data_IF_926455201978
#
_entry.id   IF_926455201978
#
_cell.length_a   1.000
_cell.length_b   1.000
_cell.length_c   1.000
_cell.angle_alpha   90.00
_cell.angle_beta   90.00
_cell.angle_gamma   90.00
#
_symmetry.space_group_name_H-M   'P 1'
#
loop_
_entity.id
_entity.type
_entity.pdbx_description
1 polymer ?
#
# COMPACT_ATOMS: atom_id res chain seq x y z
N UNK A 1 6.43 -1.58 -8.01
CA UNK A 1 5.76 -0.55 -7.51
C UNK A 1 5.88 0.27 -6.16
N UNK A 2 5.90 1.60 -6.32
CA UNK A 2 6.41 2.50 -5.29
C UNK A 2 4.87 2.91 -4.62
N UNK A 3 4.46 3.02 -4.33
CA UNK A 3 3.14 3.53 -3.20
C UNK A 3 3.94 4.54 -2.38
N UNK A 4 3.46 6.13 -2.51
CA UNK A 4 3.65 7.12 -1.27
C UNK A 4 2.23 6.82 -0.23
N UNK A 5 2.28 7.00 1.22
CA UNK A 5 0.80 7.30 1.16
C UNK A 5 0.79 8.38 2.57
N UNK A 6 -0.31 8.92 3.05
CA UNK A 6 -0.48 10.03 3.33
C UNK A 6 -0.36 11.60 2.68
N UNK A 7 -0.80 11.22 1.69
CA UNK A 7 -1.22 13.01 0.86
C UNK A 7 -1.97 13.77 1.80
N UNK A 8 -1.71 15.23 2.01
CA UNK A 8 -2.40 15.94 2.35
C UNK A 8 -2.67 17.38 1.92
N UNK A 9 -2.52 17.11 0.22
CA UNK A 9 -2.29 18.65 -0.39
C UNK A 9 -2.33 18.46 -2.06
N UNK A 10 -2.91 19.52 -2.65
CA UNK A 10 -2.56 19.79 -4.42
C UNK A 10 -1.31 19.35 -4.70
N UNK A 11 -0.13 19.92 -3.61
CA UNK A 11 1.08 20.16 -4.30
C UNK A 11 1.73 18.76 -3.62
N UNK A 12 1.44 17.81 -2.73
CA UNK A 12 1.38 16.62 -2.34
C UNK A 12 1.60 15.68 -3.49
N UNK A 13 0.09 15.97 -4.10
CA UNK A 13 0.26 15.06 -5.14
C UNK A 13 0.67 15.26 -6.27
N UNK A 14 1.12 16.70 -7.29
CA UNK A 14 1.80 17.29 -7.94
C UNK A 14 3.29 16.94 -7.95
N UNK A 15 4.19 16.30 -6.49
CA UNK A 15 5.08 16.28 -6.05
C UNK A 15 5.48 14.36 -6.12
N UNK A 16 4.27 13.97 -6.15
CA UNK A 16 4.37 12.56 -6.39
C UNK A 16 4.16 11.77 -7.34
N UNK A 17 3.27 12.49 -8.44
CA UNK A 17 3.10 12.88 -9.47
C UNK A 17 4.64 12.83 -10.52
N UNK A 18 5.60 13.89 -10.42
CA UNK A 18 7.02 14.77 -11.25
C UNK A 18 7.81 13.63 -10.30
N UNK A 19 7.93 13.34 -9.28
CA UNK A 19 9.07 12.13 -9.12
C UNK A 19 8.75 10.64 -9.69
N UNK A 20 7.25 10.40 -9.88
CA UNK A 20 7.05 9.26 -10.64
C UNK A 20 6.46 8.35 -9.61
N UNK A 21 5.96 8.10 -8.68
CA UNK A 21 5.21 7.26 -8.22
C UNK A 21 4.09 6.58 -8.83
N UNK A 22 3.63 5.50 -7.89
CA UNK A 22 3.09 4.71 -8.98
C UNK A 22 1.65 4.63 -8.26
N UNK A 23 1.62 4.77 -6.74
CA UNK A 23 0.44 4.81 -5.93
C UNK A 23 0.57 5.56 -4.80
N UNK A 24 -0.60 6.43 -5.03
CA UNK A 24 -0.72 7.71 -3.96
C UNK A 24 -2.02 7.75 -2.92
N UNK A 25 -1.48 7.24 -1.53
CA UNK A 25 -2.72 7.11 -0.70
C UNK A 25 -3.01 8.25 -0.44
N UNK A 26 -4.59 8.24 0.23
CA UNK A 26 -5.01 9.39 0.16
C UNK A 26 -6.18 8.78 1.70
N UNK A 27 -5.94 9.35 3.18
CA UNK A 27 -6.82 8.98 4.16
C UNK A 27 -8.20 10.05 4.00
N UNK A 28 -8.81 8.79 4.42
CA UNK A 28 -10.09 9.19 4.83
C UNK A 28 -10.63 7.83 6.14
N UNK A 29 -11.34 9.07 6.74
CA UNK A 29 -11.51 7.67 7.94
C UNK A 29 -10.41 6.82 8.74
N UNK A 30 -9.23 7.31 9.03
CA UNK A 30 -8.38 6.97 9.42
C UNK A 30 -8.64 7.67 10.59
N UNK A 31 -8.97 6.76 12.46
CA UNK A 31 -9.13 7.53 13.38
C UNK A 31 -7.71 7.41 13.84
N UNK A 32 -7.70 9.03 14.64
CA UNK A 32 -6.37 9.38 14.96
C UNK A 32 -5.04 9.26 14.12
N UNK A 33 -5.62 9.15 12.93
CA UNK A 33 -4.83 8.88 11.99
C UNK A 33 -3.69 11.05 11.73
N UNK A 34 -2.62 11.13 11.55
CA UNK A 34 -2.22 12.42 11.74
C UNK A 34 -2.47 13.06 10.32
N UNK A 35 -3.14 12.00 9.86
CA UNK A 35 -3.16 12.92 7.60
C UNK A 35 -4.51 12.59 7.47
N UNK A 36 -5.51 12.30 8.49
CA UNK A 36 -6.72 11.60 8.05
C UNK A 36 -7.74 13.30 7.54
N UNK A 37 -7.86 12.96 5.99
CA UNK A 37 -9.08 14.10 5.54
C UNK A 37 -10.35 14.08 5.90
N UNK A 38 -11.39 15.19 5.47
CA UNK A 38 -12.43 15.27 5.75
C UNK A 38 -12.67 14.94 4.68
N UNK A 39 -13.77 13.83 3.96
CA UNK A 39 -14.11 13.51 2.82
C UNK A 39 -14.36 14.53 1.26
N UNK A 40 -14.53 15.95 1.31
CA UNK A 40 -14.48 16.68 0.85
C UNK A 40 -12.97 16.90 0.29
N UNK A 41 -12.29 16.32 0.83
CA UNK A 41 -10.66 16.95 0.92
C UNK A 41 -10.04 16.09 -0.19
N UNK A 42 -10.45 14.81 0.87
CA UNK A 42 -9.82 13.32 -0.10
C UNK A 42 -10.66 13.32 -1.71
N UNK A 43 -12.01 13.46 -1.89
CA UNK A 43 -12.32 13.93 -2.88
C UNK A 43 -11.49 14.50 -3.87
N UNK A 44 -11.51 15.88 -3.06
CA UNK A 44 -10.50 16.57 -4.20
C UNK A 44 -9.45 16.35 -4.29
N UNK A 45 -8.59 15.48 -3.69
CA UNK A 45 -7.35 14.89 -3.67
C UNK A 45 -7.39 13.97 -4.84
N UNK A 46 -8.21 12.86 -4.90
CA UNK A 46 -8.14 11.27 -6.02
C UNK A 46 -8.65 12.15 -7.07
N UNK A 47 -9.79 13.49 -7.11
CA UNK A 47 -10.03 13.78 -8.48
C UNK A 47 -8.85 14.32 -9.13
N UNK A 48 -7.66 14.88 -8.21
CA UNK A 48 -6.81 15.73 -8.80
C UNK A 48 -5.50 15.07 -9.32
N UNK A 49 -5.56 13.86 -8.75
CA UNK A 49 -4.57 12.54 -9.22
C UNK A 49 -4.98 12.06 -10.50
N UNK A 50 -6.16 11.68 -10.15
CA UNK A 50 -6.95 11.88 -11.66
C UNK A 50 -6.55 9.72 -11.69
N UNK A 51 -7.30 9.37 -12.69
CA UNK A 51 -7.01 7.66 -13.69
C UNK A 51 -6.31 7.19 -13.88
N UNK A 52 -5.03 8.12 -14.12
CA UNK A 52 -3.48 8.19 -14.78
C UNK A 52 -2.50 7.54 -13.78
N UNK A 53 -1.25 7.26 -14.00
CA UNK A 53 -0.54 7.34 -13.44
C UNK A 53 0.31 8.79 -12.30
N UNK A 54 0.06 8.89 -10.89
CA UNK A 54 -0.05 7.98 -10.18
C UNK A 54 -1.50 7.21 -9.96
N UNK A 55 -1.92 6.04 -9.61
CA UNK A 55 -3.33 6.02 -9.21
C UNK A 55 -3.35 6.30 -7.47
N UNK A 56 -4.53 7.07 -7.61
CA UNK A 56 -5.07 7.13 -6.13
C UNK A 56 -5.86 6.16 -5.46
N UNK A 57 -5.66 5.72 -3.90
CA UNK A 57 -5.88 5.13 -3.33
C UNK A 57 -6.19 5.37 -1.90
N UNK A 58 -7.34 4.94 -1.90
CA UNK A 58 -8.26 5.46 -0.45
C UNK A 58 -8.33 4.81 0.45
N UNK A 59 -7.59 5.09 2.02
CA UNK A 59 -6.57 4.75 3.02
C UNK A 59 -7.52 4.51 3.98
N UNK A 60 -8.30 3.78 4.43
CA UNK A 60 -9.09 4.05 5.37
C UNK A 60 -9.53 2.68 7.17
N UNK A 61 -9.62 2.95 7.99
CA UNK A 61 -10.21 1.94 8.76
C UNK A 61 -11.52 1.85 9.25
N UNK A 62 -12.48 2.49 8.84
CA UNK A 62 -13.91 2.39 8.53
C UNK A 62 -14.38 0.47 9.06
N UNK A 63 -14.86 0.53 9.94
CA UNK A 63 -15.57 -0.88 9.59
C UNK A 63 -17.27 -0.96 9.41
N UNK A 64 -18.15 0.48 9.55
CA UNK A 64 -18.88 0.42 9.22
C UNK A 64 -19.31 0.26 7.85
N UNK A 65 -19.94 -0.71 7.25
CA UNK A 65 -20.66 -1.00 6.12
C UNK A 65 -20.97 0.54 5.39
N UNK A 66 -21.65 0.78 5.75
CA UNK A 66 -22.35 2.42 5.25
C UNK A 66 -21.76 3.72 4.74
N UNK A 67 -20.63 4.13 6.00
CA UNK A 67 -19.89 5.14 6.09
C UNK A 67 -18.81 5.28 4.95
N UNK A 68 -18.52 3.28 5.16
CA UNK A 68 -17.30 2.92 4.21
C UNK A 68 -17.58 2.82 2.73
N UNK A 69 -18.75 2.23 2.07
CA UNK A 69 -19.57 2.62 0.97
C UNK A 69 -19.30 4.34 0.77
N UNK A 70 -20.81 5.37 1.62
CA UNK A 70 -20.29 6.73 1.46
C UNK A 70 -18.88 7.33 1.21
N UNK A 71 -18.04 7.54 1.87
CA UNK A 71 -16.52 7.44 1.67
C UNK A 71 -16.23 7.38 -0.22
N UNK A 72 -16.44 5.76 -0.32
CA UNK A 72 -15.87 5.28 -1.53
C UNK A 72 -16.47 6.39 -2.69
N UNK A 73 -17.88 6.34 -2.41
CA UNK A 73 -18.85 6.52 -3.63
C UNK A 73 -18.22 8.44 -3.28
N UNK A 74 -18.64 9.18 -2.40
CA UNK A 74 -18.13 10.38 -2.58
C UNK A 74 -16.59 10.50 -2.97
N UNK A 75 -15.28 10.18 -2.96
CA UNK A 75 -14.36 9.99 -3.10
C UNK A 75 -13.77 9.74 -5.14
N UNK A 76 -14.77 9.10 -5.09
CA UNK A 76 -15.05 7.94 -6.83
C UNK A 76 -13.90 7.47 -6.47
N UNK A 77 -13.05 6.91 -5.94
CA UNK A 77 -11.63 6.27 -5.40
C UNK A 77 -11.86 4.57 -6.11
N UNK A 78 -11.28 4.19 -7.14
CA UNK A 78 -11.37 2.81 -7.41
C UNK A 78 -10.54 1.91 -6.81
N UNK A 79 -9.44 2.13 -6.20
CA UNK A 79 -8.71 1.60 -5.35
C UNK A 79 -8.95 1.74 -3.93
N UNK A 80 -9.33 0.86 -2.89
CA UNK A 80 -9.50 1.13 -1.51
C UNK A 80 -8.32 0.12 -1.09
N UNK A 81 -7.78 1.05 0.18
CA UNK A 81 -6.96 -0.17 0.85
C UNK A 81 -7.73 0.10 2.41
N UNK A 82 -7.95 -1.39 2.98
CA UNK A 82 -8.21 -1.66 4.29
C UNK A 82 -7.35 -1.87 4.78
N UNK A 83 -7.47 -0.46 5.63
CA UNK A 83 -6.19 -0.30 6.61
C UNK A 83 -6.09 -1.18 8.37
N UNK A 84 -7.42 -1.25 8.53
CA UNK A 84 -7.73 -1.56 9.89
C UNK A 84 -8.03 -3.64 9.54
N UNK A 85 -8.96 -3.76 11.23
CA UNK A 85 -9.25 -4.60 11.15
C UNK A 85 -10.42 -5.31 10.42
N UNK A 86 -10.78 -4.86 9.34
CA UNK A 86 -12.18 -5.14 8.28
C UNK A 86 -12.15 -6.86 7.97
N UNK A 87 -13.05 -7.22 8.29
CA UNK A 87 -13.51 -8.45 8.21
C UNK A 87 -14.06 -8.90 6.70
N UNK A 88 -13.45 -10.96 6.51
CA UNK A 88 -13.98 -11.00 5.11
C UNK A 88 -14.73 -10.78 4.47
N UNK A 89 -16.18 -10.71 5.59
CA UNK A 89 -17.40 -10.51 4.87
C UNK A 89 -17.49 -9.12 4.53
N UNK A 90 -16.82 -7.77 5.39
CA UNK A 90 -16.77 -6.25 4.43
C UNK A 90 -15.92 -6.41 3.00
N UNK A 91 -15.06 -7.11 2.95
CA UNK A 91 -14.71 -6.78 1.87
C UNK A 91 -15.07 -7.73 0.33
N UNK A 92 -15.79 -8.62 0.82
CA UNK A 92 -16.91 -9.82 -0.35
C UNK A 92 -17.93 -8.62 -0.17
N UNK A 93 -18.70 -7.88 0.62
CA UNK A 93 -19.82 -6.82 0.25
C UNK A 93 -19.10 -5.54 -0.34
N UNK A 94 -17.74 -5.10 -0.22
CA UNK A 94 -17.19 -3.96 -1.08
C UNK A 94 -17.16 -4.42 -2.57
N UNK A 95 -16.51 -5.67 -2.58
CA UNK A 95 -16.27 -6.16 -4.03
C UNK A 95 -17.67 -6.26 -4.83
N UNK A 96 -18.94 -6.15 -4.33
CA UNK A 96 -19.97 -6.17 -4.84
C UNK A 96 -20.18 -5.11 -5.65
N UNK A 97 -19.29 -4.46 -5.72
CA UNK A 97 -19.51 -3.25 -6.26
C UNK A 97 -18.42 -3.48 -7.60
N UNK A 98 -18.56 -3.69 -8.95
CA UNK A 98 -17.62 -3.88 -9.64
C UNK A 98 -16.42 -2.60 -10.25
N UNK A 99 -15.42 -3.57 -10.36
CA UNK A 99 -13.76 -2.77 -10.60
C UNK A 99 -13.54 -1.79 -9.25
N UNK A 100 -13.98 -2.34 -8.05
CA UNK A 100 -13.07 -1.55 -7.49
C UNK A 100 -12.03 -2.96 -6.84
N UNK A 101 -10.76 -2.39 -6.61
CA UNK A 101 -9.50 -2.74 -6.88
C UNK A 101 -9.07 -3.06 -5.23
N UNK A 102 -9.16 -3.73 -4.39
CA UNK A 102 -9.17 -4.17 -2.83
C UNK A 102 -8.12 -4.42 -2.38
N UNK A 103 -7.18 -3.40 -1.36
CA UNK A 103 -6.01 -3.77 -0.95
C UNK A 103 -6.20 -3.97 0.29
N UNK A 104 -5.95 -5.31 0.99
CA UNK A 104 -6.29 -5.63 2.18
C UNK A 104 -5.02 -5.45 3.08
N UNK A 105 -4.73 -4.62 4.11
CA UNK A 105 -3.75 -4.83 4.98
C UNK A 105 -3.68 -5.99 5.92
N UNK A 106 -2.61 -6.86 5.89
CA UNK A 106 -2.46 -7.90 7.11
C UNK A 106 -1.29 -7.45 8.25
N UNK A 107 -1.48 -7.52 9.13
CA UNK A 107 -0.37 -6.98 10.42
C UNK A 107 0.23 -7.68 10.90
N UNK A 108 1.36 -7.66 10.46
CA UNK A 108 2.86 -8.91 11.23
C UNK A 108 3.48 -7.69 12.31
N UNK A 109 3.62 -8.80 13.27
CA UNK A 109 4.44 -8.20 14.45
C UNK A 109 4.96 -9.23 15.10
N UNK A 110 5.88 -9.15 16.24
CA UNK A 110 6.58 -10.33 16.71
C UNK A 110 6.05 -11.71 16.74
N UNK A 111 4.57 -11.45 17.44
CA UNK A 111 3.40 -12.96 17.55
C UNK A 111 3.27 -13.36 16.19
N UNK A 112 3.62 -13.14 15.30
CA UNK A 112 3.12 -12.94 13.43
C UNK A 112 1.98 -12.26 13.40
N UNK A 113 0.83 -12.84 12.49
CA UNK A 113 0.01 -12.47 11.93
C UNK A 113 -1.28 -12.49 12.00
N UNK A 114 -2.16 -11.78 13.46
CA UNK A 114 -3.55 -12.43 13.90
C UNK A 114 -4.37 -12.58 12.74
N UNK A 115 -4.40 -12.30 11.49
CA UNK A 115 -4.86 -12.41 10.19
C UNK A 115 -4.46 -13.44 9.23
N UNK A 116 -3.47 -14.18 9.80
CA UNK A 116 -2.80 -15.13 9.19
C UNK A 116 -3.82 -16.60 8.75
N UNK A 117 -4.83 -16.91 9.70
CA UNK A 117 -5.75 -17.82 9.53
C UNK A 117 -6.66 -17.41 8.82
N UNK A 118 -7.30 -16.80 8.60
CA UNK A 118 -8.37 -15.98 7.35
C UNK A 118 -7.75 -15.33 6.03
N UNK A 119 -6.21 -15.43 5.93
CA UNK A 119 -5.57 -15.07 4.57
C UNK A 119 -6.62 -15.78 3.38
N UNK A 120 -7.21 -17.36 3.47
CA UNK A 120 -7.80 -18.07 2.39
C UNK A 120 -9.59 -17.16 2.22
N UNK A 121 -9.79 -16.79 3.54
CA UNK A 121 -11.25 -16.17 3.41
C UNK A 121 -11.07 -14.83 2.91
N UNK A 122 -10.47 -13.89 3.21
CA UNK A 122 -10.17 -12.61 2.56
C UNK A 122 -9.77 -12.49 0.59
N UNK A 123 -8.60 -13.45 0.38
CA UNK A 123 -9.07 -13.82 -0.93
C UNK A 123 -10.50 -14.26 -1.74
N UNK A 124 -11.06 -15.37 -1.32
CA UNK A 124 -12.31 -15.60 -1.47
C UNK A 124 -13.52 -14.57 -1.24
N UNK A 125 -12.72 -13.83 -0.41
CA UNK A 125 -13.94 -11.98 0.08
C UNK A 125 -13.56 -11.51 -1.62
N UNK A 126 -12.32 -11.71 -2.40
CA UNK A 126 -12.28 -11.09 -3.62
C UNK A 126 -11.33 -9.47 -3.26
N UNK A 127 -10.02 -10.13 -1.91
CA UNK A 127 -9.21 -9.00 -2.43
C UNK A 127 -7.82 -9.45 -3.24
N UNK A 128 -7.86 -7.89 -4.08
CA UNK A 128 -7.08 -8.12 -5.09
C UNK A 128 -5.37 -8.18 -4.65
N UNK A 129 -5.30 -7.55 -4.20
CA UNK A 129 -3.79 -7.01 -3.38
C UNK A 129 -3.87 -7.59 -1.92
N UNK A 130 -2.65 -7.67 -1.44
CA UNK A 130 -2.18 -7.48 0.14
C UNK A 130 -1.19 -6.67 0.60
N UNK A 131 -1.27 -6.19 1.44
CA UNK A 131 -0.24 -5.02 2.08
C UNK A 131 0.45 -5.67 3.31
N UNK A 132 1.41 -5.89 3.77
CA UNK A 132 1.71 -6.54 4.83
C UNK A 132 2.71 -5.08 5.79
N UNK A 133 2.16 -4.56 7.04
CA UNK A 133 2.54 -3.72 7.85
C UNK A 133 2.84 -4.06 8.99
N UNK A 134 3.90 -3.44 9.53
CA UNK A 134 4.73 -3.80 10.83
C UNK A 134 3.75 -3.07 12.09
N UNK A 135 3.05 -4.54 12.80
CA UNK A 135 2.43 -3.89 14.08
C UNK A 135 2.94 -3.88 15.32
N UNK A 136 3.68 -2.82 15.64
CA UNK A 136 4.68 -2.02 16.43
C UNK A 136 3.75 -1.33 17.89
N UNK A 137 3.90 -2.29 19.08
CA UNK A 137 3.45 -1.87 20.20
C UNK A 137 1.82 -1.69 20.46
N UNK A 138 0.64 -2.33 19.35
CA UNK A 138 -0.63 -2.32 19.14
C UNK A 138 -0.89 -1.35 18.49
N UNK A 139 0.14 -0.58 17.99
CA UNK A 139 -0.40 0.44 16.96
C UNK A 139 -0.01 0.11 15.40
N UNK A 140 -0.90 0.35 14.41
CA UNK A 140 -1.32 0.20 13.46
C UNK A 140 -0.63 0.90 12.45
N UNK A 141 0.54 0.50 11.37
CA UNK A 141 0.89 1.61 11.05
C UNK A 141 1.72 2.81 11.37
N UNK A 142 2.79 3.33 10.18
CA UNK A 142 3.25 4.30 10.75
C UNK A 142 4.48 4.16 11.59
N UNK A 143 4.77 3.50 11.76
CA UNK A 143 5.63 2.99 13.11
C UNK A 143 7.45 3.16 12.93
N UNK A 144 7.22 3.18 11.87
CA UNK A 144 8.80 2.99 11.49
C UNK A 144 9.37 1.70 11.69
N UNK A 145 9.11 1.01 11.81
CA UNK A 145 9.16 -0.76 12.25
C UNK A 145 9.35 -1.73 11.06
N UNK A 146 10.77 -2.23 10.71
CA UNK A 146 10.64 -3.45 9.49
C UNK A 146 9.57 -4.59 10.02
N UNK A 147 8.96 -4.81 9.03
CA UNK A 147 8.55 -6.45 9.07
C UNK A 147 9.66 -7.47 8.88
N UNK A 148 10.06 -7.94 9.82
CA UNK A 148 11.29 -9.24 9.58
C UNK A 148 10.74 -10.16 8.53
N UNK A 149 11.91 -10.65 7.57
CA UNK A 149 11.94 -11.10 6.76
C UNK A 149 11.10 -12.51 6.83
N UNK A 150 12.01 -13.31 7.65
CA UNK A 150 11.01 -14.37 8.40
C UNK A 150 9.47 -14.37 8.49
N UNK A 151 9.26 -13.09 9.23
CA UNK A 151 7.37 -12.82 9.51
C UNK A 151 6.97 -12.57 8.14
N UNK A 152 7.47 -12.20 7.68
CA UNK A 152 6.80 -11.57 5.83
C UNK A 152 6.52 -12.80 5.37
N UNK A 153 7.58 -13.69 5.28
CA UNK A 153 7.70 -15.05 4.10
C UNK A 153 6.63 -15.87 4.63
N UNK A 154 6.32 -16.00 5.84
CA UNK A 154 5.81 -16.60 6.60
C UNK A 154 4.02 -16.37 6.26
N UNK A 155 3.96 -15.52 5.99
CA UNK A 155 2.61 -15.07 5.71
C UNK A 155 2.48 -14.82 4.63
N UNK A 156 3.38 -14.19 3.62
CA UNK A 156 3.18 -14.42 2.04
C UNK A 156 2.89 -15.69 1.93
N UNK A 157 3.67 -16.53 2.20
CA UNK A 157 3.98 -18.27 1.35
C UNK A 157 1.97 -19.06 1.64
N UNK A 158 1.42 -17.72 2.30
CA UNK A 158 0.04 -18.51 2.48
C UNK A 158 -1.04 -17.43 1.58
N UNK A 159 -0.80 -16.88 0.81
CA UNK A 159 -0.71 -15.59 -0.10
C UNK A 159 -1.12 -16.74 -1.54
N UNK A 160 -1.89 -16.19 -2.51
CA UNK A 160 -1.71 -16.25 -3.78
C UNK A 160 -2.35 -15.35 -4.81
N UNK A 161 -2.09 -14.05 -3.89
CA UNK A 161 -2.11 -12.76 -4.13
C UNK A 161 -0.83 -12.14 -4.19
N UNK A 162 -0.77 -10.80 -5.05
CA UNK A 162 0.22 -9.94 -4.89
C UNK A 162 0.48 -9.55 -3.90
N UNK A 163 1.63 -9.01 -3.05
CA UNK A 163 1.63 -8.05 -1.96
C UNK A 163 2.27 -7.15 -2.22
N UNK A 164 2.09 -5.68 -1.33
CA UNK A 164 3.07 -4.72 -1.01
C UNK A 164 4.10 -4.75 0.40
N UNK A 165 5.50 -4.33 0.47
CA UNK A 165 5.98 -4.32 1.73
C UNK A 165 5.64 -3.05 2.35
N UNK A 166 5.27 -2.73 3.46
CA UNK A 166 5.29 -1.64 3.94
C UNK A 166 5.92 -1.67 5.65
N UNK A 167 5.57 -1.02 6.29
CA UNK A 167 6.42 -0.62 7.66
C UNK A 167 8.29 -0.71 7.88
N UNK A 168 8.55 0.78 8.17
CA UNK A 168 9.87 1.40 7.91
C UNK A 168 10.79 0.92 6.69
N UNK A 169 10.01 0.90 5.60
CA UNK A 169 10.75 0.80 4.42
C UNK A 169 10.88 1.89 4.19
N UNK A 170 12.75 2.34 3.36
CA UNK A 170 13.78 3.40 3.41
C UNK A 170 14.88 3.24 1.76
N UNK A 171 15.44 4.36 1.57
CA UNK A 171 15.72 3.86 0.50
C UNK A 171 17.06 3.20 1.00
N UNK A 172 17.65 2.74 1.98
CA UNK A 172 18.95 2.04 2.97
C UNK A 172 18.68 0.43 3.02
N UNK A 173 17.50 0.10 2.98
CA UNK A 173 16.83 -1.11 3.46
C UNK A 173 16.82 -2.17 3.09
N UNK A 174 16.37 -2.02 1.49
CA UNK A 174 15.87 -2.88 0.46
C UNK A 174 16.71 -4.30 0.48
N UNK A 175 18.32 -4.27 0.59
CA UNK A 175 18.96 -5.36 0.95
C UNK A 175 18.53 -5.98 1.69
N UNK A 176 18.33 -5.34 3.04
CA UNK A 176 17.80 -6.17 4.09
C UNK A 176 16.36 -7.00 3.73
N UNK A 177 15.39 -6.59 2.64
CA UNK A 177 14.42 -7.25 2.62
C UNK A 177 14.61 -8.37 0.97
N UNK A 178 15.45 -8.51 0.91
CA UNK A 178 15.97 -9.21 -0.63
C UNK A 178 15.30 -10.57 -0.60
N UNK A 179 15.40 -11.13 0.67
CA UNK A 179 14.32 -12.74 0.15
C UNK A 179 12.96 -11.89 0.46
N UNK A 180 12.22 -11.39 1.12
CA UNK A 180 10.83 -10.97 0.64
C UNK A 180 10.75 -10.20 -1.02
N UNK A 181 11.75 -9.70 -1.01
CA UNK A 181 11.74 -8.66 -2.73
C UNK A 181 11.65 -9.84 -3.91
N UNK A 182 12.61 -10.93 -3.58
CA UNK A 182 12.62 -12.04 -4.52
C UNK A 182 11.39 -12.63 -4.47
N UNK A 183 10.46 -12.47 -3.43
CA UNK A 183 9.16 -13.33 -3.67
C UNK A 183 8.32 -13.38 -4.72
N UNK A 184 7.89 -14.28 -5.66
CA UNK A 184 7.04 -14.38 -6.80
C UNK A 184 5.87 -13.22 -6.75
N UNK A 185 5.29 -13.09 -5.46
CA UNK A 185 3.89 -12.69 -5.24
C UNK A 185 4.55 -10.76 -5.17
N UNK A 186 5.79 -10.51 -4.75
CA UNK A 186 5.93 -9.58 -4.41
C UNK A 186 5.70 -7.99 -5.35
N UNK A 187 5.20 -7.20 -5.02
CA UNK A 187 4.86 -6.46 -5.55
C UNK A 187 5.24 -4.85 -6.25
N UNK A 188 6.09 -4.48 -4.89
CA UNK A 188 6.18 -3.32 -4.26
C UNK A 188 6.46 -2.73 -3.31
N UNK A 189 6.49 -1.53 -2.41
CA UNK A 189 6.68 -1.27 -1.68
C UNK A 189 5.68 0.08 -0.93
N UNK A 190 5.22 0.53 0.01
CA UNK A 190 4.35 1.30 0.64
C UNK A 190 5.00 1.75 1.50
N UNK A 191 5.06 3.30 1.24
CA UNK A 191 5.92 4.05 2.44
C UNK A 191 5.13 5.48 2.72
N UNK A 192 5.27 5.54 3.85
CA UNK A 192 4.76 6.93 4.88
C UNK A 192 6.31 7.67 4.98
N UNK A 193 6.53 7.43 6.47
CA UNK A 193 7.73 8.12 7.01
C UNK A 193 8.74 8.78 5.91
N UNK A 194 9.24 7.50 5.60
CA UNK A 194 11.10 7.77 5.01
C UNK A 194 10.42 8.71 3.56
N UNK A 195 10.00 9.10 3.07
CA UNK A 195 8.95 10.35 2.25
C UNK A 195 8.97 11.36 2.87
N UNK A 196 9.14 11.88 4.01
CA UNK A 196 8.89 13.23 4.29
C UNK A 196 10.30 14.04 5.33
N UNK A 197 10.64 15.33 5.04
CA UNK A 197 11.37 15.97 6.01
C UNK A 197 11.41 15.77 7.56
N UNK A 198 12.18 16.18 8.18
CA UNK A 198 11.71 16.41 9.89
C UNK A 198 10.50 17.42 10.59
N UNK A 199 9.79 17.46 9.75
CA UNK A 199 8.43 18.54 9.49
C UNK A 199 7.36 17.78 9.25
N UNK A 200 7.47 16.54 8.51
CA UNK A 200 6.33 15.59 8.35
C UNK A 200 5.67 15.80 7.20
N UNK A 201 6.13 16.80 6.15
CA UNK A 201 6.17 16.98 4.97
C UNK A 201 6.45 16.11 3.81
N UNK A 202 6.30 15.84 2.94
CA UNK A 202 6.59 15.29 1.97
C UNK A 202 7.87 15.99 0.62
N UNK A 203 8.69 15.50 1.30
CA UNK A 203 10.21 15.88 0.57
C UNK A 203 10.34 15.27 -1.15
N UNK A 204 10.92 15.75 -1.77
CA UNK A 204 11.22 15.54 -3.46
C UNK A 204 12.28 14.58 -3.20
N UNK A 205 13.23 14.75 -2.63
CA UNK A 205 14.63 14.38 -2.54
C UNK A 205 14.45 12.79 -2.33
N UNK A 206 13.64 12.67 -1.36
CA UNK A 206 13.53 11.56 -0.56
C UNK A 206 12.55 10.63 -1.15
N UNK A 207 11.69 11.10 -2.01
CA UNK A 207 11.01 10.60 -2.76
C UNK A 207 11.47 9.75 -3.99
N UNK A 208 12.24 10.77 -4.73
CA UNK A 208 13.05 10.37 -5.90
C UNK A 208 13.57 9.03 -5.24
N UNK A 209 14.79 9.40 -3.85
CA UNK A 209 15.41 8.24 -3.78
C UNK A 209 14.89 6.92 -3.25
N UNK A 210 13.74 6.96 -2.65
CA UNK A 210 13.21 5.93 -2.52
C UNK A 210 12.68 5.08 -3.98
N UNK A 211 12.04 6.37 -4.77
CA UNK A 211 11.56 5.13 -5.89
C UNK A 211 12.66 4.27 -7.31
N UNK A 212 14.44 5.61 -6.72
CA UNK A 212 15.42 5.15 -7.14
C UNK A 212 15.36 3.37 -6.73
N UNK A 213 15.87 3.52 -5.22
CA UNK A 213 15.85 2.57 -4.79
C UNK A 213 15.13 1.23 -4.62
N UNK A 214 13.84 0.91 -4.45
CA UNK A 214 12.69 0.35 -4.63
C UNK A 214 12.19 -0.07 -6.07
N UNK A 215 12.39 0.82 -6.73
CA UNK A 215 11.92 0.39 -8.54
C UNK A 215 13.28 -0.64 -8.90
N UNK A 216 12.22 -1.90 -8.77
CA UNK A 216 13.53 -2.86 -9.80
C UNK A 216 13.89 -1.87 -11.27
N UNK A 217 15.00 -2.46 -11.38
CA UNK A 217 15.14 -2.03 -13.37
C UNK A 217 14.50 -3.32 -13.71
N UNK A 218 13.55 -3.45 -14.64
CA UNK A 218 13.96 -4.71 -15.68
C UNK A 218 14.43 -5.31 -15.82
N UNK A 219 15.26 -6.68 -15.65
CA UNK A 219 16.13 -6.94 -16.39
C UNK A 219 15.25 -7.19 -17.78
N UNK A 220 15.67 -7.19 -18.38
CA UNK A 220 15.27 -7.25 -19.86
C UNK A 220 15.47 -8.89 -20.43
N UNK A 221 14.77 -9.60 -21.06
CA UNK A 221 14.70 -10.81 -21.76
C UNK A 221 15.88 -11.07 -22.26
N UNK A 222 16.77 -12.18 -22.23
CA UNK A 222 18.42 -12.43 -22.71
C UNK A 222 18.39 -12.15 -24.13
N UNK A 223 18.91 -11.27 -24.90
CA UNK A 223 19.55 -11.60 -26.30
C UNK A 223 21.04 -11.68 -26.23
N UNK A 224 20.92 -13.29 -26.27
CA UNK A 224 22.42 -14.20 -26.97
C UNK A 224 21.59 -15.49 -26.89
N UNK A 225 21.39 -16.22 -28.45
CA UNK A 225 21.43 -17.09 -28.48
C UNK A 225 21.15 -17.10 -29.92
N UNK A 226 22.28 -16.51 -31.51
CA UNK A 226 21.93 -17.09 -32.33
C UNK A 226 22.10 -18.65 -32.68
N UNK A 227 21.22 -19.18 -33.05
CA UNK A 227 20.84 -20.60 -33.68
C UNK A 227 22.49 -20.49 -34.66
N UNK A 228 23.37 -21.76 -35.10
CA UNK A 228 24.02 -21.68 -36.02
C UNK A 228 23.74 -22.96 -36.30
N UNK A 229 23.71 -23.18 -37.75
CA UNK A 229 22.99 -24.48 -38.41
C UNK A 229 23.86 -25.50 -38.46
#
# INVERSE_FOLDING_TARGET
MVKICGVESGRDVDLLRDCGADLVGVWCGVADGPRDLSVDRAAALVARVGAASPIPVLVTTLTDERRLRNVVDRTGARWVQLHGWQPPALVRRLKAEPGLVVVKVLHVGEGGCPEQRIIPAYERAGTDLFLLDALAAGRVGSTGTMVGAAAALAVVDRCTRPFLLAGGISPTNRAACEAVVSHPLYHGVDVDGAARDRRGRLDAERVAQLISAWRSSAAGPDADNPADD
#
